data_IF_961949588190
#
_entry.id   IF_961949588190
#
_cell.length_a   1.000
_cell.length_b   1.000
_cell.length_c   1.000
_cell.angle_alpha   90.00
_cell.angle_beta   90.00
_cell.angle_gamma   90.00
#
_symmetry.space_group_name_H-M   'P 1'
#
loop_
_entity.id
_entity.type
_entity.pdbx_description
1 polymer ?
#
# COMPACT_ATOMS: atom_id res chain seq x y z
N UNK A 1 73.02 36.05 -14.51
CA UNK A 1 71.64 36.44 -13.48
C UNK A 1 70.33 35.94 -14.35
N UNK A 2 70.58 35.34 -15.66
CA UNK A 2 68.96 34.80 -15.70
C UNK A 2 68.67 33.61 -15.38
N UNK A 3 69.35 32.54 -15.52
CA UNK A 3 69.29 30.90 -15.71
C UNK A 3 68.42 30.64 -14.13
N UNK A 4 69.66 31.37 -13.57
CA UNK A 4 68.90 30.85 -11.77
C UNK A 4 67.77 31.16 -11.39
N UNK A 5 67.16 32.46 -11.84
CA UNK A 5 65.60 32.93 -11.59
C UNK A 5 64.90 31.61 -12.55
N UNK A 6 64.49 31.56 -13.67
CA UNK A 6 64.56 30.36 -14.04
C UNK A 6 63.87 29.63 -13.47
N UNK A 7 65.09 28.41 -13.48
CA UNK A 7 65.14 27.16 -12.46
C UNK A 7 64.34 27.06 -11.33
N UNK A 8 63.93 28.65 -10.86
CA UNK A 8 63.27 28.48 -9.58
C UNK A 8 61.45 29.14 -9.64
N UNK A 9 61.64 29.79 -10.81
CA UNK A 9 59.93 29.68 -11.40
C UNK A 9 59.81 28.41 -11.67
N UNK A 10 60.49 27.18 -12.51
CA UNK A 10 60.12 26.01 -12.90
C UNK A 10 59.75 25.07 -11.88
N UNK A 11 60.79 25.39 -10.36
CA UNK A 11 60.23 24.21 -9.27
C UNK A 11 59.07 24.65 -8.77
N UNK A 12 59.37 26.40 -8.17
CA UNK A 12 57.65 26.31 -7.81
C UNK A 12 56.64 26.52 -8.73
N UNK A 13 56.67 26.23 -10.01
CA UNK A 13 55.31 25.73 -10.65
C UNK A 13 55.16 24.65 -10.84
N UNK A 14 56.07 23.80 -10.90
CA UNK A 14 55.75 21.55 -10.57
C UNK A 14 55.40 21.25 -9.26
N UNK A 15 55.48 22.13 -8.41
CA UNK A 15 55.69 21.72 -7.10
C UNK A 15 54.10 22.14 -6.76
N UNK A 16 52.96 23.51 -7.42
CA UNK A 16 51.80 23.81 -7.10
C UNK A 16 51.05 22.88 -8.47
N UNK A 17 51.33 22.68 -9.17
CA UNK A 17 50.61 21.52 -10.02
C UNK A 17 50.54 20.40 -9.85
N UNK A 18 51.91 19.94 -8.81
CA UNK A 18 52.02 18.45 -8.23
C UNK A 18 50.88 18.38 -7.33
N UNK A 19 51.17 19.34 -6.36
CA UNK A 19 49.83 19.59 -5.19
C UNK A 19 48.53 19.77 -5.78
N UNK A 20 48.10 20.61 -6.57
CA UNK A 20 46.88 20.53 -6.92
C UNK A 20 46.44 19.12 -7.97
N UNK A 21 47.15 18.64 -8.40
CA UNK A 21 46.47 17.26 -8.73
C UNK A 21 46.70 16.37 -8.08
N UNK A 22 47.42 16.42 -6.63
CA UNK A 22 47.26 15.21 -5.53
C UNK A 22 46.22 15.35 -4.88
N UNK A 23 46.11 17.06 -4.66
CA UNK A 23 44.39 17.52 -4.19
C UNK A 23 43.28 16.94 -3.92
N UNK A 24 43.30 17.06 -5.89
CA UNK A 24 42.43 16.55 -6.66
C UNK A 24 41.59 15.25 -7.02
N UNK A 25 43.00 14.94 -7.06
CA UNK A 25 43.07 13.30 -7.03
C UNK A 25 42.57 12.42 -6.05
N UNK A 26 42.52 13.12 -4.53
CA UNK A 26 42.69 12.53 -3.54
C UNK A 26 40.99 12.74 -2.82
N UNK A 27 40.41 13.93 -3.66
CA UNK A 27 39.40 14.67 -2.78
C UNK A 27 37.88 13.85 -3.95
N UNK A 28 38.81 13.25 -5.24
CA UNK A 28 37.82 13.05 -6.17
C UNK A 28 37.80 11.41 -5.47
N UNK A 29 38.84 10.67 -5.33
CA UNK A 29 38.86 9.35 -4.67
C UNK A 29 37.93 9.54 -3.46
N UNK A 30 37.86 10.03 -2.69
CA UNK A 30 37.06 10.06 -1.38
C UNK A 30 35.66 10.50 -1.73
N UNK A 31 35.27 11.14 -2.76
CA UNK A 31 34.21 11.47 -3.14
C UNK A 31 33.51 10.30 -3.90
N UNK A 32 34.41 9.48 -5.07
CA UNK A 32 33.81 8.31 -5.49
C UNK A 32 33.53 7.54 -4.49
N UNK A 33 34.65 7.32 -3.40
CA UNK A 33 34.29 6.07 -2.41
C UNK A 33 32.95 6.18 -1.50
N UNK A 34 32.56 7.27 -1.03
CA UNK A 34 31.33 7.86 -0.63
C UNK A 34 30.46 7.96 -1.54
N UNK A 35 30.03 8.00 -2.70
CA UNK A 35 29.15 7.61 -3.51
C UNK A 35 29.20 6.12 -3.84
N UNK A 36 30.21 5.41 -3.94
CA UNK A 36 29.30 3.69 -4.19
C UNK A 36 29.54 3.12 -2.79
N UNK A 37 29.58 3.76 -1.79
CA UNK A 37 29.60 3.36 -0.42
C UNK A 37 27.84 3.80 -0.65
N UNK A 38 27.29 4.91 -0.84
CA UNK A 38 25.87 5.34 -0.62
C UNK A 38 24.70 4.63 -1.71
N UNK A 39 25.43 4.39 -2.60
CA UNK A 39 25.03 3.16 -3.85
C UNK A 39 25.15 1.91 -3.02
N UNK A 40 25.79 1.24 -2.73
CA UNK A 40 25.50 0.12 -2.48
C UNK A 40 24.97 0.16 -1.19
N UNK A 41 24.65 1.01 -0.08
CA UNK A 41 23.48 0.94 0.81
C UNK A 41 22.01 0.90 0.57
N UNK A 42 21.99 2.09 -0.59
CA UNK A 42 20.72 2.18 -1.28
C UNK A 42 20.33 0.96 -2.29
N UNK A 43 21.24 0.18 -2.68
CA UNK A 43 20.73 -1.01 -3.05
C UNK A 43 20.78 -1.98 -2.81
N UNK A 44 21.26 -2.01 -1.31
CA UNK A 44 20.71 -3.20 0.03
C UNK A 44 19.35 -2.88 0.50
N UNK A 45 19.19 -1.59 0.81
CA UNK A 45 17.55 -1.17 1.02
C UNK A 45 17.02 -1.45 0.55
N UNK A 46 17.22 -0.90 -1.15
CA UNK A 46 16.03 -1.29 -2.16
C UNK A 46 16.13 -3.04 -1.92
N UNK A 47 16.72 -3.94 -2.16
CA UNK A 47 16.65 -5.25 -1.84
C UNK A 47 15.65 -6.24 -1.12
N UNK A 48 16.33 -5.65 0.59
CA UNK A 48 15.11 -5.43 1.41
C UNK A 48 13.74 -4.96 1.55
N UNK A 49 13.66 -3.86 1.22
CA UNK A 49 12.31 -3.49 0.96
C UNK A 49 11.70 -4.46 -0.21
N UNK A 50 12.61 -4.65 -1.55
CA UNK A 50 11.87 -5.50 -1.78
C UNK A 50 10.90 -7.17 -1.53
N UNK A 51 11.90 -7.41 -0.72
CA UNK A 51 11.39 -8.87 -0.18
C UNK A 51 10.49 -8.26 1.14
N UNK A 52 10.64 -7.64 1.47
CA UNK A 52 9.13 -7.47 2.73
C UNK A 52 8.29 -6.83 2.02
N UNK A 53 7.96 -6.49 0.27
CA UNK A 53 7.49 -6.27 -0.42
C UNK A 53 6.46 -7.41 -0.87
N UNK A 54 7.35 -8.48 -1.00
CA UNK A 54 7.10 -9.49 -1.66
C UNK A 54 6.34 -10.29 -0.57
N UNK A 55 6.93 -10.28 0.39
CA UNK A 55 6.57 -11.10 1.83
C UNK A 55 5.14 -10.77 2.10
N UNK A 56 4.56 -9.51 2.18
CA UNK A 56 3.64 -8.87 2.54
C UNK A 56 2.14 -8.97 1.45
N UNK A 57 2.56 -9.07 0.56
CA UNK A 57 1.82 -9.18 -0.74
C UNK A 57 1.29 -10.78 -0.86
N UNK A 58 2.24 -11.69 -0.82
CA UNK A 58 2.00 -13.21 -0.54
C UNK A 58 1.13 -13.28 0.44
N UNK A 59 1.09 -12.89 1.54
CA UNK A 59 0.40 -13.06 2.77
C UNK A 59 -1.08 -13.04 2.89
N UNK A 60 -1.01 -11.29 2.40
CA UNK A 60 -2.24 -10.68 2.54
C UNK A 60 -3.07 -11.13 1.39
N UNK A 61 -2.68 -11.25 -0.04
CA UNK A 61 -3.55 -11.83 -0.82
C UNK A 61 -4.19 -13.51 -0.11
N UNK A 62 -3.33 -14.39 0.11
CA UNK A 62 -3.65 -15.28 0.83
C UNK A 62 -5.25 -15.39 2.23
N UNK A 63 -4.44 -14.26 2.77
CA UNK A 63 -5.63 -13.67 3.83
C UNK A 63 -7.29 -13.12 3.36
N UNK A 64 -7.07 -12.33 2.22
CA UNK A 64 -8.25 -12.01 1.52
C UNK A 64 -8.91 -13.02 0.99
N UNK A 65 -8.53 -14.02 0.01
CA UNK A 65 -8.78 -15.05 -0.23
C UNK A 65 -9.57 -15.84 -0.02
N UNK A 66 -8.77 -16.32 1.95
CA UNK A 66 -9.72 -16.55 2.89
C UNK A 66 -11.20 -16.04 3.17
N UNK A 67 -10.93 -14.47 3.19
CA UNK A 67 -12.12 -13.82 3.83
C UNK A 67 -13.03 -14.01 2.73
N UNK A 68 -13.31 -13.89 1.31
CA UNK A 68 -13.84 -14.16 0.36
C UNK A 68 -14.59 -15.41 0.07
N UNK A 69 -13.86 -16.73 0.27
CA UNK A 69 -14.16 -18.14 0.76
C UNK A 69 -15.21 -18.17 1.63
N UNK A 70 -14.98 -17.71 2.98
CA UNK A 70 -15.65 -17.78 3.86
C UNK A 70 -16.82 -16.76 3.55
N UNK A 71 -16.81 -15.94 3.08
CA UNK A 71 -17.69 -15.30 3.07
C UNK A 71 -19.05 -15.44 1.80
N UNK A 72 -18.47 -16.27 1.08
CA UNK A 72 -19.38 -16.99 -0.04
C UNK A 72 -20.33 -18.41 1.01
N UNK A 73 -19.16 -18.70 1.54
CA UNK A 73 -19.91 -20.18 1.79
C UNK A 73 -21.00 -19.54 3.48
N UNK A 74 -21.22 -18.56 4.01
CA UNK A 74 -22.00 -18.16 4.64
C UNK A 74 -23.34 -17.43 4.05
N UNK A 75 -23.05 -17.08 3.04
CA UNK A 75 -23.95 -16.92 1.79
C UNK A 75 -24.57 -17.80 1.60
N UNK A 76 -24.03 -18.88 1.29
CA UNK A 76 -24.78 -20.10 0.87
C UNK A 76 -25.88 -20.73 1.90
N UNK A 77 -25.61 -20.20 3.58
CA UNK A 77 -26.20 -20.72 4.39
C UNK A 77 -27.19 -20.02 4.86
N UNK A 78 -27.76 -18.95 4.44
CA UNK A 78 -28.48 -17.80 4.15
C UNK A 78 -30.10 -18.33 4.36
N UNK A 79 -30.25 -18.99 3.38
CA UNK A 79 -31.69 -20.36 3.21
C UNK A 79 -31.65 -20.85 3.82
N UNK A 80 -30.67 -21.61 4.85
CA UNK A 80 -31.00 -22.47 6.10
C UNK A 80 -31.10 -21.75 7.38
N UNK A 81 -30.88 -20.86 7.62
CA UNK A 81 -30.78 -19.90 8.89
C UNK A 81 -31.81 -18.80 8.90
N UNK A 82 -32.09 -18.11 7.59
CA UNK A 82 -33.41 -17.36 7.27
C UNK A 82 -34.14 -17.80 5.81
N UNK A 83 -34.94 -19.14 6.53
CA UNK A 83 -35.86 -19.43 5.07
C UNK A 83 -37.00 -18.46 4.84
N UNK A 84 -36.97 -18.56 3.70
CA UNK A 84 -38.57 -18.04 2.75
C UNK A 84 -39.65 -18.72 3.16
N UNK A 85 -39.31 -19.60 4.16
CA UNK A 85 -41.07 -20.08 4.55
C UNK A 85 -41.71 -19.31 5.47
N UNK A 86 -40.99 -18.40 5.96
CA UNK A 86 -41.58 -17.17 6.36
C UNK A 86 -41.85 -16.22 5.63
N UNK A 87 -43.00 -15.67 5.38
CA UNK A 87 -44.02 -14.98 4.60
C UNK A 87 -44.01 -12.81 5.26
N UNK A 88 -42.63 -12.82 5.63
CA UNK A 88 -42.40 -11.66 6.79
C UNK A 88 -41.75 -10.89 5.72
N UNK A 89 -42.58 -10.49 4.31
CA UNK A 89 -41.44 -9.45 3.89
C UNK A 89 -41.16 -7.87 4.10
N UNK A 90 -40.02 -7.55 3.94
CA UNK A 90 -39.58 -6.07 4.77
C UNK A 90 -40.40 -5.18 3.97
N UNK A 91 -41.02 -3.96 4.34
CA UNK A 91 -41.86 -3.00 3.70
C UNK A 91 -40.59 -2.16 2.50
N UNK A 92 -41.72 -1.73 1.67
CA UNK A 92 -40.75 -0.81 0.34
C UNK A 92 -39.69 0.41 0.92
N UNK A 93 -40.54 0.69 2.14
CA UNK A 93 -39.39 1.82 2.90
C UNK A 93 -38.21 1.04 3.46
N UNK A 94 -38.18 0.03 3.80
CA UNK A 94 -37.14 -0.49 4.68
C UNK A 94 -35.71 -0.43 3.07
N UNK A 95 -36.36 -0.79 1.56
CA UNK A 95 -35.62 -0.69 0.85
C UNK A 95 -34.90 0.57 -0.18
N UNK A 96 -35.87 1.36 0.47
CA UNK A 96 -35.74 3.02 0.12
C UNK A 96 -34.43 3.44 1.24
N UNK A 97 -34.56 3.03 2.33
CA UNK A 97 -33.93 3.77 3.42
C UNK A 97 -32.78 2.72 3.25
N UNK A 98 -32.16 1.37 2.60
CA UNK A 98 -31.00 0.56 2.39
C UNK A 98 -30.11 1.12 1.31
N UNK A 99 -31.34 1.35 0.09
CA UNK A 99 -30.34 1.53 -1.16
C UNK A 99 -29.61 3.09 -0.75
N UNK A 100 -29.94 3.74 -0.44
CA UNK A 100 -30.10 5.32 -0.18
C UNK A 100 -28.96 5.24 0.61
N UNK A 101 -28.27 4.64 1.87
CA UNK A 101 -27.41 4.43 3.31
C UNK A 101 -26.60 3.39 1.75
N UNK A 102 -26.34 2.64 1.11
CA UNK A 102 -25.35 1.85 0.44
C UNK A 102 -24.85 2.78 -0.54
N UNK A 103 -26.03 3.78 -1.17
CA UNK A 103 -25.12 5.43 -1.82
C UNK A 103 -24.26 6.05 -1.41
N UNK A 104 -24.62 5.89 0.19
CA UNK A 104 -24.53 7.57 1.08
C UNK A 104 -25.07 8.67 1.02
N UNK A 105 -26.46 8.45 0.15
CA UNK A 105 -27.31 9.63 -0.08
C UNK A 105 -28.43 9.43 1.17
N UNK A 106 -29.35 10.85 1.37
CA UNK A 106 -30.39 10.74 1.56
C UNK A 106 -31.31 10.25 1.49
N UNK A 107 -32.33 8.92 2.13
CA UNK A 107 -33.58 8.75 1.23
C UNK A 107 -34.54 9.90 1.04
N UNK A 108 -35.10 9.46 -0.03
CA UNK A 108 -36.00 10.40 -0.78
C UNK A 108 -37.41 9.38 -0.25
N UNK A 109 -38.57 10.01 0.75
CA UNK A 109 -39.39 9.39 1.15
C UNK A 109 -40.25 9.16 0.10
N UNK A 110 -40.59 10.07 -1.00
CA UNK A 110 -41.52 10.10 -2.00
C UNK A 110 -41.25 8.20 -2.91
N UNK A 111 -40.04 8.14 -2.65
CA UNK A 111 -39.52 6.77 -3.31
C UNK A 111 -40.21 5.55 -3.11
N UNK A 112 -41.05 5.49 -1.36
CA UNK A 112 -41.48 4.53 -0.63
C UNK A 112 -42.65 4.23 -1.09
N UNK A 113 -43.53 5.25 -1.88
CA UNK A 113 -44.86 4.70 -2.26
C UNK A 113 -45.19 3.70 -3.39
N UNK A 114 -43.57 3.48 -4.36
CA UNK A 114 -43.36 2.74 -5.46
C UNK A 114 -42.45 1.64 -5.44
N UNK A 115 -42.11 1.87 -4.11
CA UNK A 115 -40.56 0.73 -3.68
C UNK A 115 -41.16 -0.92 -3.52
N UNK A 116 -40.93 -2.15 -4.13
CA UNK A 116 -41.29 -3.17 -4.08
C UNK A 116 -40.60 -3.54 -2.45
N UNK A 117 -41.27 -4.44 -2.06
CA UNK A 117 -41.03 -4.85 -0.75
C UNK A 117 -39.84 -5.96 -1.18
N UNK A 118 -38.67 -6.12 -0.01
CA UNK A 118 -37.62 -7.14 0.30
C UNK A 118 -38.20 -7.87 0.88
N UNK A 119 -37.43 -9.32 0.41
CA UNK A 119 -37.65 -10.67 1.48
C UNK A 119 -36.57 -10.42 2.53
N UNK A 120 -37.00 -10.97 3.59
CA UNK A 120 -35.81 -11.17 4.84
C UNK A 120 -34.76 -11.82 4.72
N UNK A 121 -34.96 -12.80 3.46
CA UNK A 121 -33.56 -13.61 3.04
C UNK A 121 -32.67 -12.53 2.11
N UNK A 122 -32.94 -12.09 1.38
CA UNK A 122 -32.65 -10.61 0.11
C UNK A 122 -31.79 -9.92 1.48
N UNK A 123 -32.27 -9.40 2.16
CA UNK A 123 -32.20 -8.26 3.07
C UNK A 123 -30.77 -8.92 3.84
N UNK A 124 -30.87 -10.29 4.95
CA UNK A 124 -29.75 -11.23 4.71
C UNK A 124 -28.95 -12.12 4.72
N UNK A 125 -29.11 -11.75 2.90
CA UNK A 125 -27.78 -12.15 2.44
C UNK A 125 -26.99 -10.97 1.95
N UNK A 126 -27.53 -9.82 1.47
CA UNK A 126 -27.26 -8.23 1.59
C UNK A 126 -26.33 -7.55 2.71
N UNK A 127 -26.73 -8.15 4.09
CA UNK A 127 -26.19 -7.74 5.33
C UNK A 127 -24.53 -8.82 5.14
N UNK A 128 -24.96 -10.07 4.92
CA UNK A 128 -24.03 -10.65 4.96
C UNK A 128 -22.42 -10.65 4.07
N UNK A 129 -23.46 -10.10 2.76
CA UNK A 129 -22.20 -9.63 1.84
C UNK A 129 -21.62 -8.61 2.22
N UNK A 130 -22.49 -7.43 2.69
CA UNK A 130 -21.77 -5.98 3.48
C UNK A 130 -20.81 -6.71 4.68
N UNK A 131 -20.75 -7.45 5.63
CA UNK A 131 -19.24 -8.18 6.41
C UNK A 131 -18.70 -8.88 6.01
N UNK A 132 -18.83 -9.19 4.87
CA UNK A 132 -17.95 -10.19 3.80
C UNK A 132 -16.75 -8.96 3.30
N UNK A 133 -17.19 -7.93 2.57
CA UNK A 133 -16.36 -7.01 2.21
C UNK A 133 -15.85 -6.12 3.37
N UNK A 134 -16.79 -6.01 4.45
CA UNK A 134 -15.93 -5.15 5.09
C UNK A 134 -14.78 -5.93 6.16
N UNK A 135 -15.10 -7.12 6.03
CA UNK A 135 -13.39 -7.88 6.48
C UNK A 135 -12.65 -7.95 5.59
N UNK A 136 -12.64 -8.24 3.92
CA UNK A 136 -12.14 -7.79 3.15
C UNK A 136 -11.32 -6.46 3.27
N UNK A 137 -11.61 -5.64 3.17
CA UNK A 137 -10.92 -4.37 3.35
C UNK A 137 -10.45 -3.99 4.86
N UNK A 138 -10.47 -4.88 5.84
CA UNK A 138 -9.86 -4.09 7.06
C UNK A 138 -8.86 -5.46 7.17
N UNK A 139 -9.27 -6.27 6.15
CA UNK A 139 -7.44 -7.16 6.07
C UNK A 139 -6.68 -6.56 5.13
N UNK A 140 -7.04 -5.67 4.28
CA UNK A 140 -6.22 -4.89 3.32
C UNK A 140 -5.54 -3.92 3.54
N UNK A 141 -6.79 -3.23 4.70
CA UNK A 141 -5.87 -2.08 5.36
C UNK A 141 -5.00 -2.39 6.67
N UNK A 142 -4.83 -3.59 7.02
CA UNK A 142 -4.15 -4.02 8.21
C UNK A 142 -2.50 -4.45 7.36
N UNK A 143 -2.75 -4.89 6.37
CA UNK A 143 -1.80 -5.37 5.31
C UNK A 143 -0.96 -4.21 4.94
N UNK A 144 -1.26 -3.18 4.33
CA UNK A 144 -1.23 -1.74 3.81
C UNK A 144 -0.24 -0.94 5.35
N UNK A 145 -0.96 -1.20 6.49
CA UNK A 145 -0.47 -0.63 7.44
C UNK A 145 1.09 -1.65 8.13
N UNK A 146 0.79 -2.94 7.80
CA UNK A 146 1.95 -4.08 8.36
C UNK A 146 3.01 -3.20 7.00
N UNK A 147 2.87 -3.28 5.68
CA UNK A 147 3.76 -3.06 4.73
C UNK A 147 4.52 -1.31 4.79
N UNK A 148 3.84 -0.63 5.57
CA UNK A 148 4.56 0.88 5.44
C UNK A 148 5.52 0.38 6.87
N UNK A 149 4.76 0.05 7.51
CA UNK A 149 5.88 -0.16 9.20
C UNK A 149 6.97 -0.97 9.02
N UNK A 150 6.71 -1.93 8.05
CA UNK A 150 7.93 -2.53 7.48
C UNK A 150 8.89 -2.36 6.28
N UNK A 151 8.04 -1.21 5.81
CA UNK A 151 9.50 -0.33 4.38
C UNK A 151 10.17 0.89 5.85
N UNK A 152 9.75 0.94 6.49
CA UNK A 152 10.37 2.51 7.67
C UNK A 152 11.70 1.82 8.11
N UNK A 153 11.37 0.26 8.68
CA UNK A 153 12.15 -0.35 8.85
C UNK A 153 13.50 -1.31 8.63
N UNK A 154 12.94 -1.27 7.06
CA UNK A 154 14.31 -1.27 6.20
C UNK A 154 15.03 -0.33 5.04
N UNK A 155 14.60 0.73 5.75
CA UNK A 155 15.57 1.93 5.11
C UNK A 155 16.86 2.38 6.18
#
# INVERSE_FOLDING_TARGET
>A
MPWKLLGFIAIVTTSVIGGCHYGESTVNAAWDAERAAAKLTAAQTATTQAEVTTKVVTQYVDRVQVVKERGKEIIKEVPVYVSSAVTCDLPGGFRVLHDAAAQGELPDPAGVADAPAASVETAAATVVENYATYHEVAEQLKALQSWVNQQEQAQ
#
